data_IF_260277021545
#
_entry.id   IF_260277021545
#
_cell.length_a   1.000
_cell.length_b   1.000
_cell.length_c   1.000
_cell.angle_alpha   90.00
_cell.angle_beta   90.00
_cell.angle_gamma   90.00
#
_symmetry.space_group_name_H-M   'P 1'
#
loop_
_entity.id
_entity.type
_entity.pdbx_description
1 polymer ?
#
# COMPACT_ATOMS: atom_id res chain seq x y z
N UNK A 1 -8.87 -7.21 -17.46
CA UNK A 1 -9.22 -6.79 -16.15
C UNK A 1 -8.90 -5.25 -15.85
N UNK A 2 -9.92 -4.86 -14.94
CA UNK A 2 -9.18 -3.62 -14.10
C UNK A 2 -8.78 -3.70 -12.64
N UNK A 3 -7.84 -2.99 -12.73
CA UNK A 3 -7.29 -2.73 -11.05
C UNK A 3 -7.73 -1.56 -10.30
N UNK A 4 -7.82 -1.82 -9.20
CA UNK A 4 -7.83 -0.02 -8.07
C UNK A 4 -6.74 -0.37 -7.36
N UNK A 5 -5.44 0.52 -7.81
CA UNK A 5 -4.20 0.14 -7.02
C UNK A 5 -4.55 1.44 -5.89
N UNK A 6 -4.02 1.47 -4.96
CA UNK A 6 -3.68 2.23 -3.57
C UNK A 6 -2.40 1.95 -3.49
N UNK A 7 -1.66 1.98 -3.77
CA UNK A 7 -0.09 1.84 -3.33
C UNK A 7 1.09 2.91 -3.54
N UNK A 8 -0.01 4.13 -3.57
CA UNK A 8 1.12 5.82 -3.46
C UNK A 8 1.57 6.20 -1.91
N UNK A 9 2.45 6.92 -2.23
CA UNK A 9 3.25 7.57 -0.74
C UNK A 9 2.07 8.20 0.31
N UNK A 10 1.52 8.77 -0.01
CA UNK A 10 0.17 9.39 0.96
C UNK A 10 -0.37 8.21 1.63
N UNK A 11 -1.14 7.28 1.00
CA UNK A 11 -1.89 6.10 1.08
C UNK A 11 -0.75 5.32 2.18
N UNK A 12 0.22 5.23 2.14
CA UNK A 12 1.09 3.89 2.88
C UNK A 12 1.61 5.40 4.03
N UNK A 13 1.44 6.02 3.64
CA UNK A 13 2.42 6.84 5.17
C UNK A 13 1.17 7.24 6.01
N UNK A 14 0.07 7.57 5.64
CA UNK A 14 -1.28 7.78 6.82
C UNK A 14 -1.88 6.47 6.94
N UNK A 15 -2.17 5.19 6.24
CA UNK A 15 -2.64 3.98 6.51
C UNK A 15 -1.25 3.39 7.88
N UNK A 16 -0.03 3.93 7.81
CA UNK A 16 1.36 3.23 8.38
C UNK A 16 1.84 2.06 7.88
N UNK A 17 1.19 1.85 6.84
CA UNK A 17 1.43 0.18 6.39
C UNK A 17 2.96 0.48 5.49
N UNK A 18 3.94 0.04 6.12
CA UNK A 18 5.47 -0.42 5.82
C UNK A 18 6.34 -1.96 5.42
N UNK A 19 4.96 -2.29 4.74
CA UNK A 19 5.22 -4.11 4.84
C UNK A 19 5.81 -4.10 3.08
N UNK A 20 6.91 -4.17 3.07
CA UNK A 20 7.52 -4.51 1.73
C UNK A 20 8.91 -2.93 1.30
N UNK A 21 8.15 -2.09 2.34
CA UNK A 21 9.30 -0.72 2.56
C UNK A 21 10.74 -1.49 3.04
N UNK A 22 11.98 -0.59 2.73
CA UNK A 22 12.84 -0.18 3.62
C UNK A 22 13.04 0.80 4.49
N UNK A 23 13.74 -0.05 5.90
CA UNK A 23 13.66 1.37 6.64
C UNK A 23 13.72 2.35 6.61
N UNK A 24 14.74 3.17 5.79
CA UNK A 24 15.18 4.68 4.95
C UNK A 24 13.42 5.04 4.46
N UNK A 25 12.69 3.88 3.23
CA UNK A 25 11.19 4.47 3.11
C UNK A 25 10.02 4.39 3.88
N UNK A 26 10.38 3.80 5.19
CA UNK A 26 9.49 3.70 6.20
C UNK A 26 9.11 4.80 7.09
N UNK A 27 10.85 5.23 7.20
CA UNK A 27 11.03 6.64 8.11
C UNK A 27 10.38 7.63 7.37
N UNK A 28 10.64 7.65 6.01
CA UNK A 28 10.05 8.98 4.97
C UNK A 28 8.55 8.83 5.18
N UNK A 29 8.51 7.66 5.24
CA UNK A 29 6.56 8.08 5.51
C UNK A 29 6.11 8.22 6.79
N UNK A 30 6.54 7.96 7.83
CA UNK A 30 6.41 8.27 9.07
C UNK A 30 6.82 9.83 9.19
N UNK A 31 7.87 10.57 8.42
CA UNK A 31 7.52 11.95 8.81
C UNK A 31 6.29 12.86 7.52
N UNK A 32 6.38 11.94 6.66
CA UNK A 32 5.37 12.58 6.01
C UNK A 32 4.18 12.36 6.77
N UNK A 33 3.89 11.75 7.21
CA UNK A 33 2.75 11.48 8.10
C UNK A 33 2.59 12.59 9.51
N UNK A 34 4.07 13.03 9.91
CA UNK A 34 3.90 14.06 10.78
C UNK A 34 3.85 15.41 10.45
N UNK A 35 4.21 15.46 9.31
CA UNK A 35 3.83 16.93 8.54
C UNK A 35 2.87 17.42 8.63
N UNK A 36 1.77 17.16 8.38
CA UNK A 36 0.19 16.85 8.49
C UNK A 36 -0.62 17.35 9.95
N UNK A 37 -0.36 18.39 10.83
CA UNK A 37 -0.70 18.26 12.08
C UNK A 37 -2.49 17.82 12.35
N UNK A 38 -3.19 18.13 11.32
CA UNK A 38 -4.40 17.51 11.55
C UNK A 38 -4.30 16.04 11.43
N UNK A 39 -3.87 15.17 11.20
CA UNK A 39 -3.84 13.43 11.30
C UNK A 39 -3.61 13.04 12.51
N UNK A 40 -5.14 12.40 12.71
CA UNK A 40 -5.03 12.00 14.25
C UNK A 40 -4.09 11.11 14.93
N UNK A 41 -4.07 10.01 13.99
CA UNK A 41 -3.34 8.98 14.33
C UNK A 41 -1.49 9.01 13.82
N UNK A 42 -0.69 9.08 14.88
CA UNK A 42 0.55 9.43 14.70
C UNK A 42 1.39 8.05 14.83
N UNK A 43 1.40 7.37 15.75
CA UNK A 43 1.86 6.26 15.98
C UNK A 43 0.76 4.95 15.34
N UNK A 44 1.46 4.06 14.65
CA UNK A 44 0.72 2.76 14.10
C UNK A 44 1.77 1.43 14.17
N UNK A 45 0.89 0.76 14.38
CA UNK A 45 1.80 -1.06 14.24
C UNK A 45 1.45 -1.14 13.01
N UNK A 46 2.27 -1.40 12.19
CA UNK A 46 2.24 -1.47 10.73
C UNK A 46 1.74 -3.05 10.98
N UNK A 47 2.47 -4.01 11.43
CA UNK A 47 2.15 -5.67 11.23
C UNK A 47 0.59 -5.56 11.52
N UNK A 48 0.13 -4.87 13.02
CA UNK A 48 -1.77 -4.84 13.62
C UNK A 48 -2.41 -4.66 12.22
N UNK A 49 -2.25 -3.59 12.01
CA UNK A 49 -3.10 -2.72 10.79
C UNK A 49 -3.38 -3.52 9.79
N UNK A 50 -1.82 -4.15 9.15
CA UNK A 50 -1.85 -5.51 8.33
C UNK A 50 -2.59 -6.56 8.44
N UNK A 51 -2.56 -7.25 9.68
CA UNK A 51 -3.51 -8.66 10.39
C UNK A 51 -4.97 -8.09 10.37
N UNK A 52 -5.50 -6.80 10.38
CA UNK A 52 -6.78 -6.47 10.77
C UNK A 52 -7.31 -6.36 8.98
N UNK A 53 -6.23 -6.39 7.99
CA UNK A 53 -6.99 -6.21 6.68
C UNK A 53 -7.05 -4.90 5.87
N UNK A 54 -6.31 -3.85 7.04
CA UNK A 54 -6.21 -2.34 6.41
C UNK A 54 -5.38 -1.31 6.15
N UNK A 55 -4.05 -2.38 5.25
CA UNK A 55 -3.12 -1.92 4.15
C UNK A 55 -3.67 -2.39 2.68
N UNK A 56 -2.32 -1.56 2.35
CA UNK A 56 -3.45 -2.07 0.54
C UNK A 56 -2.29 -3.32 0.12
N UNK A 57 -2.36 -3.86 -0.38
CA UNK A 57 -1.43 -5.24 -1.28
C UNK A 57 -0.31 -4.76 -1.71
N UNK A 58 1.01 -5.19 -1.65
CA UNK A 58 2.12 -4.82 -2.50
C UNK A 58 2.17 -4.94 -3.53
N UNK A 59 2.44 -4.48 -4.86
CA UNK A 59 2.81 -4.73 -6.52
C UNK A 59 2.97 -6.45 -6.33
N UNK A 60 3.86 -7.00 -5.77
CA UNK A 60 4.28 -8.06 -5.99
C UNK A 60 2.95 -9.00 -5.49
N UNK A 61 2.18 -8.64 -4.38
CA UNK A 61 0.80 -9.38 -3.60
C UNK A 61 -0.15 -9.23 -4.36
N UNK A 62 -0.60 -7.82 -5.24
CA UNK A 62 -1.79 -8.09 -6.40
C UNK A 62 -1.14 -9.16 -7.67
N UNK A 63 -0.15 -8.99 -8.07
CA UNK A 63 0.78 -9.91 -9.51
C UNK A 63 0.28 -11.10 -8.69
N UNK A 64 0.49 -12.19 -7.35
CA UNK A 64 0.27 -13.06 -7.19
C UNK A 64 -1.24 -13.33 -7.22
N UNK A 65 -1.93 -12.54 -6.64
CA UNK A 65 -3.79 -12.57 -6.24
C UNK A 65 -4.07 -12.91 -8.40
N UNK A 66 -3.27 -11.92 -8.93
CA UNK A 66 -3.42 -12.10 -10.25
C UNK A 66 -3.43 -13.52 -10.89
N UNK A 67 -2.19 -13.48 -10.84
CA UNK A 67 -1.96 -15.53 -11.48
C UNK A 67 -3.12 -16.13 -10.47
N UNK A 68 -3.45 -15.85 -8.73
CA UNK A 68 -4.17 -16.72 -8.42
C UNK A 68 -5.46 -16.98 -9.52
N UNK A 69 -5.99 -15.80 -9.51
CA UNK A 69 -7.50 -16.36 -10.19
C UNK A 69 -7.62 -16.52 -11.42
N UNK A 70 -6.29 -17.18 -12.16
CA UNK A 70 -5.94 -17.28 -13.50
C UNK A 70 -5.59 -16.64 -14.45
N UNK A 71 -5.28 -15.36 -14.38
CA UNK A 71 -5.04 -14.32 -15.52
C UNK A 71 -3.52 -14.71 -15.81
N UNK A 72 -3.55 -15.10 -17.27
CA UNK A 72 -2.32 -14.94 -18.14
C UNK A 72 -1.49 -13.57 -18.45
N UNK A 73 0.01 -14.26 -18.43
CA UNK A 73 0.94 -12.99 -18.99
C UNK A 73 0.47 -11.69 -20.01
N UNK A 74 -0.44 -12.51 -21.10
CA UNK A 74 -1.10 -11.84 -22.15
C UNK A 74 -2.44 -10.71 -21.55
N UNK A 75 -3.11 -11.21 -20.64
CA UNK A 75 -3.75 -10.39 -20.05
C UNK A 75 -4.17 -8.98 -20.19
N UNK A 76 -4.65 -7.88 -20.90
CA UNK A 76 -5.06 -6.59 -20.53
C UNK A 76 -5.12 -6.41 -19.44
N UNK A 77 -4.77 -5.34 -18.49
CA UNK A 77 -4.54 -4.64 -17.74
C UNK A 77 -5.06 -3.29 -17.20
N UNK A 78 -6.16 -2.59 -17.23
CA UNK A 78 -6.26 -1.62 -17.29
C UNK A 78 -6.34 -1.08 -15.45
N UNK A 79 -5.44 0.00 -15.17
CA UNK A 79 -5.38 0.43 -14.07
C UNK A 79 -5.44 1.73 -13.39
N UNK A 80 -6.05 1.75 -12.67
CA UNK A 80 -6.28 3.32 -12.05
C UNK A 80 -5.96 3.00 -10.38
N UNK A 81 -5.07 4.44 -10.52
CA UNK A 81 -3.98 5.00 -9.47
C UNK A 81 -4.01 5.97 -8.68
N UNK A 82 -3.54 6.30 -7.85
CA UNK A 82 -3.49 7.48 -7.27
C UNK A 82 -1.94 8.35 -7.57
N UNK A 83 -1.86 9.39 -7.47
CA UNK A 83 -0.92 10.11 -8.25
C UNK A 83 0.59 9.70 -6.76
#
# INVERSE_FOLDING_TARGET
>A
VALHLRYEMDMLAFSGCTHGCSEEEAEELKKMRYTYPWWREKEIVSEERRAQGLCPLTPEEVALVLKALGFEKNTQIYIAAGE
#
